data_IF_230976658324
#
_entry.id   IF_230976658324
#
_cell.length_a   1.000
_cell.length_b   1.000
_cell.length_c   1.000
_cell.angle_alpha   90.00
_cell.angle_beta   90.00
_cell.angle_gamma   90.00
#
_symmetry.space_group_name_H-M   'P 1'
#
loop_
_entity.id
_entity.type
_entity.pdbx_description
1 polymer ?
#
# COMPACT_ATOMS: atom_id res chain seq x y z
N UNK A 1 4.46 -11.88 -7.63
CA UNK A 1 3.29 -12.20 -6.96
C UNK A 1 3.31 -13.26 -6.00
N UNK A 2 4.15 -14.47 -6.65
CA UNK A 2 4.02 -15.36 -5.65
C UNK A 2 5.84 -15.93 -5.34
N UNK A 3 6.17 -14.77 -4.41
CA UNK A 3 7.16 -14.70 -4.78
C UNK A 3 7.91 -14.42 -2.78
N UNK A 4 7.20 -15.04 -2.23
CA UNK A 4 6.89 -15.63 -0.58
C UNK A 4 8.26 -16.56 -0.62
N UNK A 5 8.83 -16.84 -1.36
CA UNK A 5 10.91 -17.64 -1.28
C UNK A 5 11.75 -16.80 -1.31
N UNK A 6 11.39 -15.54 -1.72
CA UNK A 6 12.90 -14.70 -1.54
C UNK A 6 13.90 -15.21 -0.31
N UNK A 7 13.22 -14.70 1.03
CA UNK A 7 13.72 -14.71 1.80
C UNK A 7 14.36 -16.29 1.96
N UNK A 8 14.77 -17.12 1.58
CA UNK A 8 15.19 -18.35 1.88
C UNK A 8 16.70 -18.26 0.90
N UNK A 9 16.01 -16.90 0.03
CA UNK A 9 17.82 -17.22 -0.64
C UNK A 9 18.30 -15.88 -0.74
N UNK A 10 17.57 -14.79 -0.23
CA UNK A 10 18.58 -13.55 -0.16
C UNK A 10 18.34 -12.53 0.99
N UNK A 11 18.97 -12.21 1.45
CA UNK A 11 19.22 -11.56 3.42
C UNK A 11 19.45 -10.47 2.62
N UNK A 12 17.91 -9.73 2.43
CA UNK A 12 17.94 -7.94 2.51
C UNK A 12 17.08 -7.55 3.33
N UNK A 13 17.13 -5.73 3.85
CA UNK A 13 16.20 -5.11 4.49
C UNK A 13 14.85 -5.27 4.19
N UNK A 14 14.68 -5.09 2.98
CA UNK A 14 13.31 -4.98 2.37
C UNK A 14 13.40 -5.50 0.74
N UNK A 15 12.25 -5.46 0.28
CA UNK A 15 12.12 -5.78 -1.13
C UNK A 15 10.97 -4.74 -2.02
N UNK A 16 11.44 -4.25 -3.21
CA UNK A 16 11.03 -3.28 -3.91
C UNK A 16 10.52 -4.19 -5.18
N UNK A 17 9.33 -4.07 -5.68
CA UNK A 17 9.07 -4.85 -6.61
C UNK A 17 8.29 -3.87 -7.24
N UNK A 18 9.58 -3.70 -8.92
CA UNK A 18 8.79 -2.84 -9.57
C UNK A 18 8.45 -3.87 -10.96
N UNK A 19 6.58 -3.44 -11.12
CA UNK A 19 6.05 -4.45 -11.54
C UNK A 19 4.72 -3.57 -12.63
N UNK A 20 3.89 -4.23 -13.22
CA UNK A 20 2.54 -4.02 -13.73
C UNK A 20 1.45 -3.72 -12.72
N UNK A 21 1.28 -2.73 -12.98
CA UNK A 21 -0.37 -2.26 -12.66
C UNK A 21 -1.54 -2.73 -14.14
N UNK A 22 -2.81 -3.44 -14.00
CA UNK A 22 -3.63 -3.97 -14.79
C UNK A 22 -5.04 -3.65 -14.17
N UNK A 23 -5.29 -2.73 -14.77
CA UNK A 23 -7.37 -2.40 -14.36
C UNK A 23 -7.99 -2.38 -15.59
N UNK A 24 -9.29 -3.07 -15.64
CA UNK A 24 -10.49 -2.67 -16.07
C UNK A 24 -10.91 -1.43 -17.19
N UNK A 25 -10.80 -0.49 -15.46
CA UNK A 25 -10.89 0.71 -16.68
C UNK A 25 -10.34 1.46 -17.86
N UNK A 26 -9.02 0.98 -17.74
CA UNK A 26 -8.28 1.76 -18.60
C UNK A 26 -7.58 2.99 -18.21
N UNK A 27 -7.61 3.43 -16.95
CA UNK A 27 -6.77 4.68 -16.15
C UNK A 27 -5.96 4.78 -16.30
N UNK A 28 -4.93 5.29 -16.62
CA UNK A 28 -3.84 5.59 -16.23
C UNK A 28 -3.03 5.81 -15.50
N UNK A 29 -2.28 4.82 -14.54
CA UNK A 29 -1.77 5.49 -12.95
C UNK A 29 -0.59 4.59 -13.20
N UNK A 30 0.16 5.57 -12.33
CA UNK A 30 1.38 5.46 -10.94
C UNK A 30 0.47 4.56 -9.64
N UNK A 31 1.19 3.61 -9.38
CA UNK A 31 0.89 3.26 -8.42
C UNK A 31 1.89 2.97 -7.43
N UNK A 32 1.63 2.66 -5.76
CA UNK A 32 2.36 1.64 -4.90
C UNK A 32 1.42 1.44 -4.03
N UNK A 33 1.76 0.36 -3.42
CA UNK A 33 0.91 -0.55 -2.75
C UNK A 33 1.56 -1.61 -1.53
N UNK A 34 1.22 -1.84 -0.19
CA UNK A 34 1.45 -3.05 0.49
C UNK A 34 0.79 -4.69 -0.28
N UNK A 35 1.76 -5.62 0.10
CA UNK A 35 1.01 -6.82 -0.26
C UNK A 35 0.01 -7.71 0.63
N UNK A 36 -0.59 -8.16 0.09
CA UNK A 36 -1.57 -8.89 1.60
C UNK A 36 -3.16 -9.52 0.95
N UNK A 37 -3.58 -10.60 1.68
CA UNK A 37 -4.80 -11.13 1.57
C UNK A 37 -5.71 -11.12 2.47
N UNK A 38 -7.02 -10.58 2.36
CA UNK A 38 -8.07 -10.38 3.65
C UNK A 38 -8.52 -11.37 4.16
N UNK A 39 -8.97 -12.43 2.64
CA UNK A 39 -9.72 -13.62 2.58
C UNK A 39 -8.89 -14.27 2.08
N UNK A 40 -9.26 -15.17 0.83
CA UNK A 40 -9.10 -16.41 -0.25
C UNK A 40 -7.72 -15.47 -0.91
N UNK A 41 -6.50 -15.97 -0.92
CA UNK A 41 -5.56 -16.12 -1.54
C UNK A 41 -5.83 -16.23 -3.29
N UNK A 42 -6.02 -15.22 -3.95
CA UNK A 42 -5.93 -15.55 -5.58
C UNK A 42 -4.64 -15.12 -6.77
N UNK A 43 -4.33 -14.50 -5.79
CA UNK A 43 -3.04 -14.12 -6.81
C UNK A 43 -1.80 -13.88 -5.88
N UNK A 44 -1.59 -15.43 -5.47
CA UNK A 44 -0.04 -15.27 -4.63
C UNK A 44 -0.79 -14.93 -3.11
N UNK A 45 0.56 -15.38 -2.00
CA UNK A 45 0.71 -15.19 -0.48
C UNK A 45 0.09 -16.06 -0.44
N UNK A 46 -0.55 -16.29 1.14
CA UNK A 46 -1.19 -16.85 1.61
C UNK A 46 -2.80 -15.84 1.82
N UNK A 47 -3.46 -17.10 2.38
CA UNK A 47 -4.96 -16.42 2.66
C UNK A 47 -4.83 -15.62 4.36
N UNK A 48 -5.51 -14.65 4.44
CA UNK A 48 -5.86 -13.86 5.83
C UNK A 48 -4.44 -13.58 6.44
N UNK A 49 -3.82 -13.46 5.20
CA UNK A 49 -1.99 -13.14 5.76
C UNK A 49 -2.01 -11.55 4.77
N UNK A 50 -1.09 -10.50 5.53
CA UNK A 50 -0.15 -9.25 4.80
C UNK A 50 0.94 -9.08 5.18
N UNK A 51 1.96 -8.49 4.29
CA UNK A 51 3.22 -8.70 4.37
C UNK A 51 3.19 -7.45 5.26
N UNK A 52 4.58 -7.35 5.40
CA UNK A 52 5.22 -5.87 7.08
C UNK A 52 5.19 -4.83 5.05
N UNK A 53 4.26 -3.75 5.46
CA UNK A 53 4.28 -2.55 4.58
C UNK A 53 6.08 -2.11 4.32
N UNK A 54 6.24 -0.92 3.86
CA UNK A 54 7.16 0.15 3.44
C UNK A 54 6.80 1.59 3.44
N UNK A 55 6.22 1.54 5.00
CA UNK A 55 5.16 3.46 4.71
C UNK A 55 5.80 4.50 4.17
N UNK A 56 7.65 4.74 5.08
CA UNK A 56 8.22 6.18 4.61
C UNK A 56 8.17 5.89 3.66
N UNK A 57 8.72 4.74 2.84
CA UNK A 57 9.05 4.67 0.93
C UNK A 57 8.29 4.70 0.67
N UNK A 58 6.90 4.52 0.61
CA UNK A 58 5.73 4.54 0.26
C UNK A 58 5.29 6.02 -0.07
N UNK A 59 5.33 6.47 0.88
CA UNK A 59 5.46 8.06 0.91
C UNK A 59 6.32 9.26 0.17
N UNK A 60 7.12 8.65 0.61
CA UNK A 60 8.32 9.60 -0.34
C UNK A 60 8.26 8.83 -1.66
N UNK A 61 8.04 7.88 -2.57
CA UNK A 61 7.95 7.77 -3.77
C UNK A 61 6.92 8.83 -4.45
N UNK A 62 5.77 8.37 -3.72
CA UNK A 62 4.36 8.72 -4.29
C UNK A 62 4.30 10.76 -4.02
N UNK A 63 5.34 11.01 -3.12
CA UNK A 63 5.34 12.62 -3.09
C UNK A 63 6.69 13.16 -3.92
N UNK A 64 7.12 12.05 -4.35
CA UNK A 64 8.71 11.89 -5.53
C UNK A 64 7.90 11.95 -6.85
N UNK A 65 6.73 11.19 -7.06
CA UNK A 65 6.19 10.78 -8.23
C UNK A 65 5.33 12.50 -8.77
N UNK A 66 4.28 12.78 -7.70
CA UNK A 66 3.91 14.18 -7.44
C UNK A 66 4.42 15.52 -7.79
N UNK A 67 5.89 15.31 -6.99
CA UNK A 67 6.52 16.39 -7.69
C UNK A 67 6.94 16.53 -9.32
N UNK A 68 7.16 15.54 -10.00
CA UNK A 68 7.48 15.53 -11.31
C UNK A 68 6.06 14.68 -11.86
N UNK A 69 4.92 15.54 -11.63
CA UNK A 69 3.87 14.91 -12.31
C UNK A 69 3.56 15.85 -13.66
N UNK A 70 4.43 16.93 -14.39
CA UNK A 70 4.50 17.49 -15.54
C UNK A 70 4.57 16.41 -16.39
N UNK A 71 6.20 15.41 -16.06
CA UNK A 71 6.41 14.23 -16.99
C UNK A 71 5.45 13.26 -17.12
N UNK A 72 4.56 13.12 -16.01
CA UNK A 72 3.54 12.41 -15.95
C UNK A 72 2.15 12.70 -16.01
N UNK A 73 1.83 13.82 -17.15
CA UNK A 73 0.81 14.74 -17.11
C UNK A 73 -0.71 13.76 -17.24
N UNK A 74 -0.69 12.52 -17.69
CA UNK A 74 -2.14 11.61 -18.45
C UNK A 74 -1.76 10.79 -17.39
N UNK A 75 -1.43 10.26 -16.13
CA UNK A 75 -1.80 9.33 -15.29
C UNK A 75 -2.06 9.93 -14.03
N UNK A 76 -3.04 9.15 -13.51
CA UNK A 76 -3.19 9.35 -11.63
C UNK A 76 -2.00 8.68 -10.84
N UNK A 77 -1.34 9.42 -9.72
CA UNK A 77 -0.76 9.13 -9.13
C UNK A 77 -2.19 8.61 -7.77
N UNK A 78 -1.51 7.30 -7.48
CA UNK A 78 -2.77 7.09 -6.45
C UNK A 78 -2.01 5.89 -6.02
N UNK A 79 -2.16 5.58 -4.62
CA UNK A 79 -1.96 4.55 -3.71
C UNK A 79 -3.32 3.72 -4.43
N UNK A 80 -2.83 2.26 -3.83
CA UNK A 80 -3.45 1.08 -3.91
C UNK A 80 -3.91 0.62 -2.42
N UNK A 81 -5.01 -0.22 -2.54
CA UNK A 81 -5.60 -1.11 -1.14
C UNK A 81 -4.59 -2.35 -1.00
N UNK A 82 -4.42 -2.98 0.21
CA UNK A 82 -3.23 -3.93 0.16
C UNK A 82 -3.88 -5.12 -0.67
N UNK A 83 -3.37 -5.54 -1.50
CA UNK A 83 -3.73 -7.14 -1.96
C UNK A 83 -2.84 -7.72 -2.85
N UNK A 84 -3.83 -8.98 -3.09
CA UNK A 84 -2.11 -10.15 -3.51
C UNK A 84 -1.15 -10.10 -2.81
N UNK A 85 -0.25 -11.12 -3.35
CA UNK A 85 1.00 -11.72 -2.79
C UNK A 85 2.13 -10.76 -3.11
N UNK A 86 3.81 -11.16 -2.79
CA UNK A 86 3.96 -12.21 -1.42
C UNK A 86 3.20 -11.76 -0.43
N UNK A 87 3.00 -12.65 0.36
CA UNK A 87 2.50 -12.34 2.26
C UNK A 87 3.53 -12.62 3.45
N UNK A 88 4.31 -13.78 2.69
CA UNK A 88 5.22 -14.62 3.78
C UNK A 88 6.53 -14.14 4.12
N UNK A 89 6.84 -12.62 3.28
CA UNK A 89 8.09 -12.24 3.71
C UNK A 89 8.21 -11.35 4.70
N UNK A 90 9.38 -11.47 6.10
CA UNK A 90 9.31 -10.90 7.19
C UNK A 90 9.89 -9.86 7.20
N UNK A 91 10.01 -9.25 5.72
CA UNK A 91 11.05 -7.54 5.93
C UNK A 91 10.14 -6.82 5.20
N UNK A 92 10.15 -5.62 5.03
CA UNK A 92 9.62 -4.65 4.73
C UNK A 92 9.00 -4.93 2.52
N UNK A 93 7.73 -4.91 2.33
CA UNK A 93 7.52 -5.29 0.92
C UNK A 93 6.57 -4.20 0.43
N UNK A 94 6.68 -3.85 -0.95
CA UNK A 94 5.85 -3.17 -1.09
C UNK A 94 6.06 -3.13 -3.28
N UNK A 95 4.66 -2.83 -3.86
CA UNK A 95 4.80 -2.26 -5.25
C UNK A 95 4.86 -0.98 -5.42
N UNK A 96 6.03 -0.92 -6.54
CA UNK A 96 6.07 -0.05 -7.50
C UNK A 96 5.45 0.08 -9.12
N UNK A 97 4.03 0.46 -9.47
CA UNK A 97 3.24 -0.25 -10.52
C UNK A 97 3.37 0.82 -11.77
N UNK A 98 3.83 0.55 -13.16
CA UNK A 98 3.27 1.09 -13.97
C UNK A 98 1.93 0.78 -14.76
N UNK A 99 0.82 1.42 -14.58
CA UNK A 99 -0.05 1.04 -15.54
C UNK A 99 -0.97 1.94 -16.62
N UNK A 100 -1.24 1.34 -17.46
CA UNK A 100 -2.71 0.16 -17.23
C UNK A 100 -2.48 -0.71 -18.06
N UNK A 101 -1.77 -0.64 -19.47
CA UNK A 101 -2.34 -1.20 -20.47
C UNK A 101 -0.45 -1.90 -20.63
N UNK A 102 -0.27 -3.18 -21.76
CA UNK A 102 0.86 -3.35 -22.42
C UNK A 102 1.76 -2.01 -23.36
N UNK A 103 0.90 -1.21 -23.72
CA UNK A 103 1.44 0.16 -23.99
C UNK A 103 2.18 0.55 -22.98
N UNK A 104 1.80 0.53 -22.00
CA UNK A 104 2.62 1.31 -21.29
C UNK A 104 3.49 0.54 -20.15
N UNK A 105 3.51 -0.74 -19.70
CA UNK A 105 4.30 -1.54 -19.92
C UNK A 105 5.60 -1.81 -20.43
N UNK A 106 5.38 -1.17 -21.60
CA UNK A 106 6.92 -1.51 -22.59
C UNK A 106 7.18 -0.33 -23.20
N UNK A 107 6.41 0.69 -22.39
CA UNK A 107 7.02 2.33 -22.83
C UNK A 107 8.53 2.03 -21.98
N UNK A 108 9.55 1.63 -22.82
CA UNK A 108 11.03 2.19 -22.24
C UNK A 108 11.14 3.76 -21.71
N UNK A 109 11.03 4.57 -22.36
CA UNK A 109 11.02 5.78 -21.98
C UNK A 109 10.22 6.36 -20.57
N UNK A 110 8.67 6.00 -20.52
CA UNK A 110 8.35 5.57 -19.37
C UNK A 110 8.78 4.85 -17.87
N UNK A 111 9.63 3.70 -18.33
CA UNK A 111 9.63 2.97 -17.05
C UNK A 111 11.15 3.64 -16.83
N UNK A 112 12.45 4.13 -17.72
CA UNK A 112 13.30 4.76 -17.51
C UNK A 112 13.30 5.77 -16.67
N UNK A 113 11.78 6.46 -16.71
CA UNK A 113 11.53 7.83 -15.89
C UNK A 113 11.30 7.42 -14.85
N UNK A 114 10.12 6.46 -14.53
CA UNK A 114 10.07 6.27 -13.59
C UNK A 114 11.17 5.56 -12.52
N UNK A 115 12.04 4.54 -12.97
CA UNK A 115 12.87 4.10 -12.81
C UNK A 115 14.07 4.72 -12.05
N UNK A 116 14.04 6.32 -12.36
CA UNK A 116 15.16 7.45 -11.87
C UNK A 116 14.46 7.93 -11.21
N UNK A 117 13.20 7.89 -10.50
CA UNK A 117 12.32 8.55 -9.53
C UNK A 117 12.73 7.51 -8.51
N UNK A 118 12.69 6.27 -8.60
CA UNK A 118 12.95 5.12 -7.36
C UNK A 118 14.58 5.46 -7.42
N UNK A 119 14.91 4.96 -8.27
CA UNK A 119 16.66 5.63 -7.27
C UNK A 119 16.60 6.98 -6.93
N UNK A 120 16.29 7.85 -7.50
CA UNK A 120 16.21 9.32 -6.71
C UNK A 120 15.77 9.22 -5.17
N UNK A 121 14.60 8.14 -5.14
CA UNK A 121 13.89 8.12 -3.31
C UNK A 121 15.14 7.52 -2.44
N UNK A 122 15.68 6.29 -3.50
CA UNK A 122 16.66 5.50 -2.44
C UNK A 122 17.90 6.46 -2.67
N UNK A 123 18.26 7.07 -3.41
CA UNK A 123 19.70 7.61 -3.14
C UNK A 123 19.58 9.10 -2.08
N UNK A 124 18.70 8.95 -1.63
CA UNK A 124 18.53 10.30 -0.35
C UNK A 124 18.04 9.40 0.88
N UNK A 125 17.91 10.45 1.76
CA UNK A 125 17.39 10.34 2.95
C UNK A 125 15.71 9.86 3.23
N UNK A 126 15.45 8.87 3.18
CA UNK A 126 13.40 8.68 3.68
C UNK A 126 13.44 9.40 4.70
N UNK A 127 12.26 10.63 4.95
CA UNK A 127 12.03 10.93 6.63
C UNK A 127 11.42 10.11 7.14
N UNK A 128 11.27 9.70 8.45
CA UNK A 128 10.44 9.14 9.38
C UNK A 128 9.48 9.85 9.10
N UNK A 129 7.71 9.46 9.21
CA UNK A 129 6.66 10.08 9.54
C UNK A 129 5.56 9.19 10.38
N UNK A 130 4.75 9.96 10.99
CA UNK A 130 3.95 8.91 11.81
C UNK A 130 3.34 8.18 11.28
N UNK A 131 3.29 6.37 11.64
CA UNK A 131 2.76 5.59 10.73
C UNK A 131 1.16 5.30 11.07
N UNK A 132 0.42 5.31 9.80
CA UNK A 132 -1.09 4.43 10.09
C UNK A 132 -1.47 3.75 9.54
N UNK A 133 -1.72 2.58 9.81
CA UNK A 133 -2.92 1.61 9.10
C UNK A 133 -4.33 2.05 9.38
N UNK A 134 -5.14 1.96 7.77
CA UNK A 134 -6.20 2.64 7.29
C UNK A 134 -7.19 1.42 6.76
N UNK A 135 -8.09 2.00 7.10
CA UNK A 135 -9.62 1.04 6.97
C UNK A 135 -10.41 1.95 6.09
N UNK A 136 -11.26 1.17 5.14
CA UNK A 136 -12.13 2.32 4.42
C UNK A 136 -12.07 2.20 3.05
N UNK A 137 -12.40 2.95 2.49
CA UNK A 137 -12.21 3.89 1.16
C UNK A 137 -12.54 2.50 0.04
N UNK A 138 -12.27 2.99 -1.78
CA UNK A 138 -12.04 2.06 -2.61
C UNK A 138 -10.98 1.46 -2.90
N UNK A 139 -10.24 0.60 -3.80
CA UNK A 139 -9.47 -0.08 -4.01
C UNK A 139 -8.49 1.28 -4.60
N UNK A 140 -8.72 2.22 -5.26
CA UNK A 140 -8.17 3.09 -5.08
C UNK A 140 -8.45 4.77 -4.60
N UNK A 141 -8.21 4.66 -2.87
CA UNK A 141 -8.77 5.61 -1.93
C UNK A 141 -8.36 7.11 -2.25
N UNK A 142 -8.96 7.85 -2.80
CA UNK A 142 -8.76 9.41 -3.19
C UNK A 142 -7.94 9.70 -1.51
N UNK A 143 -8.80 9.21 -0.85
CA UNK A 143 -8.22 10.26 0.87
C UNK A 143 -6.96 9.77 1.97
N UNK A 144 -6.89 8.76 1.12
CA UNK A 144 -5.73 8.10 1.64
C UNK A 144 -4.33 8.26 0.65
N UNK A 145 -4.85 8.54 -0.85
CA UNK A 145 -4.06 9.06 -1.62
C UNK A 145 -3.74 10.79 -1.37
N UNK A 146 -4.30 11.72 -0.97
CA UNK A 146 -4.98 13.43 -0.19
C UNK A 146 -3.40 13.16 0.81
N UNK A 147 -3.77 12.26 1.91
CA UNK A 147 -2.98 12.20 3.06
C UNK A 147 -1.45 11.56 2.95
N UNK A 148 -1.81 10.83 1.92
CA UNK A 148 -0.26 10.60 1.42
C UNK A 148 0.88 11.79 0.67
N UNK A 149 0.26 12.17 0.08
CA UNK A 149 0.83 13.14 -0.93
C UNK A 149 1.06 14.45 -0.13
N UNK A 150 0.41 14.91 1.02
CA UNK A 150 -0.29 16.32 1.46
C UNK A 150 -0.12 16.23 2.82
N UNK A 151 -0.67 15.20 3.68
CA UNK A 151 -0.74 14.54 5.20
C UNK A 151 0.50 14.71 5.73
N UNK A 152 0.58 14.27 7.14
CA UNK A 152 1.77 14.04 7.76
C UNK A 152 1.78 12.29 8.01
N UNK A 153 0.60 11.85 7.52
CA UNK A 153 1.17 10.23 7.77
C UNK A 153 1.64 9.40 6.69
N UNK A 154 2.08 8.48 7.19
CA UNK A 154 2.74 7.44 5.99
C UNK A 154 2.16 6.24 6.71
N UNK A 155 1.49 5.68 5.23
CA UNK A 155 1.02 4.50 5.36
C UNK A 155 0.89 2.91 5.31
N UNK A 156 0.95 2.13 6.49
CA UNK A 156 0.91 0.68 6.29
C UNK A 156 -0.17 -0.32 5.28
N UNK A 157 -0.97 -0.82 6.42
CA UNK A 157 -1.81 -1.47 5.74
C UNK A 157 -2.71 -0.91 5.15
N UNK A 158 -3.67 -0.74 3.86
CA UNK A 158 -4.82 -0.26 3.58
C UNK A 158 -5.70 -1.26 3.21
N UNK A 159 -6.88 -1.33 4.32
CA UNK A 159 -7.94 -2.22 4.28
C UNK A 159 -8.84 -1.76 3.61
N UNK A 160 -9.40 -1.96 2.33
CA UNK A 160 -10.26 -1.31 1.46
C UNK A 160 -11.46 -1.80 1.97
N UNK A 161 -12.75 -1.08 2.16
CA UNK A 161 -14.55 -0.93 2.31
C UNK A 161 -14.92 -2.67 1.94
N UNK A 162 -14.64 -3.21 1.40
CA UNK A 162 -15.12 -4.27 0.88
C UNK A 162 -14.45 -5.91 1.63
N UNK A 163 -12.93 -5.68 2.01
CA UNK A 163 -12.49 -6.36 2.65
C UNK A 163 -12.44 -6.71 4.28
N UNK A 164 -13.32 -5.52 5.03
CA UNK A 164 -13.83 -4.96 5.97
C UNK A 164 -14.75 -5.97 6.58
N UNK A 165 -15.32 -7.14 5.74
CA UNK A 165 -16.34 -7.82 6.36
C UNK A 165 -15.77 -9.03 6.60
N UNK A 166 -14.24 -9.51 6.16
CA UNK A 166 -13.49 -10.47 6.42
C UNK A 166 -12.66 -10.44 7.26
N UNK A 167 -12.85 -9.53 8.29
CA UNK A 167 -11.89 -9.11 9.36
C UNK A 167 -12.24 -9.06 10.66
N UNK A 168 -11.88 -10.46 11.35
CA UNK A 168 -12.03 -11.08 12.73
C UNK A 168 -10.52 -10.89 13.64
N UNK A 169 -11.06 -11.22 14.78
CA UNK A 169 -9.46 -10.63 15.69
C UNK A 169 -8.67 -11.18 15.47
N UNK A 170 -8.58 -12.06 14.41
CA UNK A 170 -7.43 -13.10 14.36
C UNK A 170 -6.31 -12.02 13.05
N UNK A 171 -7.08 -12.23 12.42
CA UNK A 171 -7.01 -11.30 10.79
C UNK A 171 -6.06 -9.63 11.18
N UNK A 172 -7.27 -8.96 12.13
CA UNK A 172 -6.94 -7.81 13.08
C UNK A 172 -5.27 -8.13 14.00
N UNK A 173 -5.28 -9.17 14.92
CA UNK A 173 -4.16 -9.14 15.07
C UNK A 173 -2.93 -9.35 14.35
N UNK A 174 -3.30 -9.90 13.30
CA UNK A 174 -1.97 -10.33 12.28
C UNK A 174 -1.78 -8.97 11.10
N UNK A 175 -2.76 -8.20 11.22
CA UNK A 175 -2.61 -6.86 10.62
C UNK A 175 -1.63 -5.85 11.27
N UNK A 176 -2.16 -5.79 12.89
CA UNK A 176 -1.35 -5.39 13.85
C UNK A 176 0.21 -5.83 14.13
N UNK A 177 0.41 -7.07 13.98
CA UNK A 177 1.80 -7.60 13.82
C UNK A 177 2.48 -7.33 12.96
N UNK A 178 2.03 -7.13 11.69
CA UNK A 178 3.00 -7.14 10.08
C UNK A 178 3.12 -5.20 10.64
N UNK A 179 2.31 -4.44 11.40
CA UNK A 179 2.31 -2.94 11.05
C UNK A 179 2.99 -2.42 12.43
N UNK A 180 3.76 -3.23 13.17
CA UNK A 180 4.26 -3.05 14.38
C UNK A 180 4.96 -1.26 14.83
N UNK A 181 5.23 -0.64 13.63
CA UNK A 181 5.24 0.63 14.15
C UNK A 181 4.42 1.37 13.89
N UNK A 182 3.18 1.43 13.88
CA UNK A 182 1.86 1.92 13.24
C UNK A 182 1.40 2.55 14.77
N UNK A 183 1.29 4.14 14.94
CA UNK A 183 0.65 4.69 15.73
C UNK A 183 -0.60 5.19 16.33
N UNK A 184 -1.36 5.03 14.22
CA UNK A 184 -2.12 5.82 14.38
C UNK A 184 -3.35 4.70 13.35
N UNK A 185 -4.61 4.90 13.73
CA UNK A 185 -5.37 4.41 12.50
C UNK A 185 -6.19 5.42 11.86
N UNK A 186 -6.11 5.91 10.85
CA UNK A 186 -6.93 6.26 9.84
C UNK A 186 -8.19 5.51 9.57
N UNK A 187 -9.35 6.74 9.53
CA UNK A 187 -10.80 5.72 9.64
C UNK A 187 -11.46 6.62 8.05
N UNK A 188 -10.86 6.03 6.86
CA UNK A 188 -12.18 6.80 6.18
C UNK A 188 -13.91 6.65 6.39
N UNK A 189 -14.07 7.75 7.27
CA UNK A 189 -15.06 7.59 8.46
C UNK A 189 -16.50 7.16 7.73
N UNK A 190 -16.41 7.07 6.10
CA UNK A 190 -17.93 6.99 5.10
C UNK A 190 -17.04 6.10 4.53
N UNK A 191 -16.17 5.37 4.16
CA UNK A 191 -15.71 4.48 3.66
C UNK A 191 -15.97 3.02 4.49
N UNK A 192 -15.82 3.22 5.85
CA UNK A 192 -16.02 2.42 6.90
C UNK A 192 -17.66 1.51 6.69
N UNK A 193 -18.46 2.01 6.34
CA UNK A 193 -19.90 1.67 5.78
C UNK A 193 -20.27 0.95 7.61
N UNK A 194 -21.11 0.09 6.86
CA UNK A 194 -22.01 -0.88 8.23
C UNK A 194 -20.62 -1.66 9.19
N UNK A 195 -19.15 -1.55 8.59
CA UNK A 195 -18.38 -2.04 9.65
C UNK A 195 -17.82 -1.14 10.79
N UNK A 196 -18.18 0.15 10.50
CA UNK A 196 -17.78 0.81 11.64
C UNK A 196 -17.94 0.47 12.99
N UNK A 197 -18.57 0.05 13.72
CA UNK A 197 -18.72 -0.10 14.66
C UNK A 197 -17.73 -1.20 15.02
N UNK A 198 -17.55 -2.42 14.13
CA UNK A 198 -16.87 -3.58 14.10
C UNK A 198 -15.28 -3.04 14.38
N UNK A 199 -14.82 -1.99 13.50
CA UNK A 199 -13.78 -2.10 13.54
C UNK A 199 -13.13 -0.42 14.83
N UNK A 200 -13.84 -0.06 15.15
CA UNK A 200 -14.03 0.62 16.58
C UNK A 200 -13.90 -0.29 17.29
N UNK A 201 -14.92 -1.54 17.79
CA UNK A 201 -14.53 -2.80 18.64
C UNK A 201 -13.00 -3.11 18.63
N UNK A 202 -12.37 -3.50 17.11
CA UNK A 202 -11.32 -3.63 17.15
C UNK A 202 -9.88 -2.84 17.66
N UNK A 203 -10.77 -2.08 17.44
CA UNK A 203 -9.34 -0.68 18.07
C UNK A 203 -9.10 -0.50 19.45
N UNK A 204 -10.22 -0.55 19.90
CA UNK A 204 -10.35 -0.50 21.61
C UNK A 204 -9.26 -1.30 22.14
N UNK A 205 -8.96 -2.76 21.93
CA UNK A 205 -7.72 -3.26 21.98
C UNK A 205 -6.58 -3.01 22.18
N UNK A 206 -6.61 -1.95 21.29
CA UNK A 206 -5.18 -1.42 20.42
C UNK A 206 -4.80 0.26 21.69
N UNK A 207 -3.61 0.55 21.47
CA UNK A 207 -2.58 2.01 21.97
C UNK A 207 -2.82 2.91 20.62
N UNK A 208 -3.43 2.34 19.28
CA UNK A 208 -3.28 3.32 17.87
C UNK A 208 -4.17 4.25 18.82
N UNK A 209 -3.70 6.03 18.38
CA UNK A 209 -4.48 6.59 18.09
C UNK A 209 -5.28 7.18 16.57
N UNK A 210 -6.92 7.02 16.88
CA UNK A 210 -8.15 7.05 16.42
C UNK A 210 -8.02 8.39 15.44
N UNK A 211 -7.80 8.63 14.14
CA UNK A 211 -8.01 9.34 13.07
C UNK A 211 -9.34 9.18 12.31
N UNK A 212 -10.23 10.47 12.35
CA UNK A 212 -11.38 10.27 11.32
C UNK A 212 -11.31 11.14 9.79
N UNK A 213 -10.86 10.49 9.04
CA UNK A 213 -10.84 11.26 7.19
C UNK A 213 -12.52 11.24 6.96
#
# INVERSE_FOLDING_TARGET
>A
ISADWLEEKYDYDGFVFLSKHAAKSGVLALTCHSTGNFSESKFGGNSRQVAVPHPNLQKAYLQTLQKNQSQFSKFQITIEATHHGPTALTKPTIFIEIGTTEEQWTDVSLCVSVAKLVHHVFSNTISENPVAICFGGTHYSSKFTSELLEGKYALGTVIPKHALNDLDEQLFSHIIEQNNVAKFALLDWRGLGKNKQKVLTLLESTSLEIIKL
#
